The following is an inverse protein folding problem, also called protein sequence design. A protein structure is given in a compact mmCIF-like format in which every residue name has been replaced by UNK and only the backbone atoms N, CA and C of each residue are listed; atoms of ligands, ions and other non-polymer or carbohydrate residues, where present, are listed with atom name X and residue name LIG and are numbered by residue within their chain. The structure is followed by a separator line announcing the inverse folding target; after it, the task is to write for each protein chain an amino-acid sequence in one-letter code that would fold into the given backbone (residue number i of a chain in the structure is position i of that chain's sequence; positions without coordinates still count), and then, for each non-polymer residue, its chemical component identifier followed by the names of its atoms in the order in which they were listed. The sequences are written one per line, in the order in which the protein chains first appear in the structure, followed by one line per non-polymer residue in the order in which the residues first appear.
data_IF_161074795444
#
_entry.id   IF_161074795444
#
_cell.length_a   1.000
_cell.length_b   1.000
_cell.length_c   1.000
_cell.angle_alpha   90.00
_cell.angle_beta   90.00
_cell.angle_gamma   90.00
#
_symmetry.space_group_name_H-M   'P 1'
#
loop_
_entity.id
_entity.type
_entity.pdbx_description
1 polymer ?
#
# COMPACT_ATOMS: atom_id res chain seq x y z
N UNK A 1 7.29 -14.29 4.37
CA UNK A 1 8.11 -12.82 3.73
C UNK A 1 6.07 -11.88 3.72
N UNK A 2 5.55 -12.52 2.54
CA UNK A 2 4.44 -11.03 2.15
C UNK A 2 3.62 -11.02 3.34
N UNK A 3 3.57 -12.35 4.73
CA UNK A 3 2.27 -11.85 5.29
C UNK A 3 3.23 -11.40 6.24
N UNK A 4 4.67 -11.14 6.55
CA UNK A 4 4.85 -9.93 7.21
C UNK A 4 4.71 -8.52 7.06
N UNK A 5 4.54 -8.40 5.41
CA UNK A 5 4.08 -6.91 5.51
C UNK A 5 3.23 -6.20 5.90
N UNK A 6 2.03 -6.53 6.13
CA UNK A 6 1.26 -6.21 6.66
C UNK A 6 0.96 -5.67 8.15
N UNK A 7 1.69 -6.32 9.06
CA UNK A 7 2.16 -6.85 10.00
C UNK A 7 3.41 -5.55 10.96
N UNK A 8 3.92 -5.62 9.69
CA UNK A 8 5.25 -4.19 10.61
C UNK A 8 4.49 -3.13 10.48
N UNK A 9 4.62 -2.52 11.52
CA UNK A 9 4.50 -1.38 12.05
C UNK A 9 4.69 0.28 11.10
N UNK A 10 5.87 -0.04 10.37
CA UNK A 10 6.35 0.86 9.20
C UNK A 10 5.37 0.30 7.72
N UNK A 11 5.07 1.34 6.96
CA UNK A 11 4.85 0.89 5.57
C UNK A 11 6.02 0.74 4.68
N UNK A 12 5.43 -0.35 3.56
CA UNK A 12 6.34 -0.95 3.21
C UNK A 12 5.75 -0.22 1.73
N UNK A 13 6.80 0.41 0.92
CA UNK A 13 6.84 0.61 -0.24
C UNK A 13 7.91 0.28 -1.61
N UNK A 14 7.30 -0.67 -2.54
CA UNK A 14 7.64 -1.41 -3.55
C UNK A 14 8.25 -0.01 -4.28
N UNK A 15 9.23 -0.24 -4.77
CA UNK A 15 9.88 0.43 -5.65
C UNK A 15 10.14 -0.56 -7.68
N UNK A 16 9.77 -0.06 -8.50
CA UNK A 16 9.57 -0.96 -9.38
C UNK A 16 10.52 -0.26 -10.29
N UNK A 17 11.26 -0.32 -10.33
CA UNK A 17 12.60 0.00 -11.76
C UNK A 17 11.82 -0.53 -12.99
N UNK A 18 11.61 -1.98 -12.86
CA UNK A 18 11.61 -2.77 -14.86
C UNK A 18 10.53 -3.61 -14.19
N UNK A 19 10.65 -5.00 -15.00
CA UNK A 19 10.17 -6.07 -14.88
C UNK A 19 9.35 -6.94 -13.83
N UNK A 20 8.40 -6.74 -13.20
CA UNK A 20 7.86 -7.48 -11.85
C UNK A 20 6.91 -8.46 -12.26
N UNK A 21 7.54 -9.67 -12.36
CA UNK A 21 6.57 -10.77 -12.64
C UNK A 21 6.35 -12.11 -11.38
N UNK A 22 5.31 -12.95 -11.66
CA UNK A 22 5.02 -13.84 -10.97
C UNK A 22 5.70 -13.64 -9.37
N UNK A 23 6.20 -13.69 -8.38
CA UNK A 23 6.57 -13.90 -7.32
C UNK A 23 7.13 -12.19 -7.05
N UNK A 24 7.78 -11.52 -8.13
CA UNK A 24 7.80 -10.45 -8.06
C UNK A 24 6.71 -9.21 -8.10
N UNK A 25 5.56 -9.73 -8.82
CA UNK A 25 4.14 -8.84 -8.81
C UNK A 25 3.58 -9.35 -7.78
N UNK A 26 3.73 -10.61 -6.85
CA UNK A 26 3.53 -10.98 -5.82
C UNK A 26 4.00 -9.91 -4.87
N UNK A 27 5.09 -9.32 -4.85
CA UNK A 27 5.64 -8.74 -3.61
C UNK A 27 4.87 -7.41 -4.09
N UNK A 28 4.65 -6.86 -5.02
CA UNK A 28 4.33 -5.08 -5.63
C UNK A 28 3.07 -5.11 -5.09
N UNK A 29 2.35 -6.32 -5.32
CA UNK A 29 0.97 -6.62 -4.65
C UNK A 29 1.30 -6.40 -3.21
N UNK A 30 1.38 -7.03 -2.01
CA UNK A 30 1.81 -7.05 -1.09
C UNK A 30 2.09 -6.05 -0.42
N UNK A 31 2.69 -5.21 -0.95
CA UNK A 31 3.72 -3.56 -0.20
C UNK A 31 1.87 -2.98 -0.53
N UNK A 32 2.35 -2.28 0.80
CA UNK A 32 1.28 -0.83 1.26
C UNK A 32 1.21 0.12 0.27
N UNK A 33 2.56 0.37 0.01
CA UNK A 33 2.66 1.22 -1.55
C UNK A 33 3.32 0.80 -2.39
N UNK A 34 3.30 1.17 -3.46
CA UNK A 34 4.33 1.47 -4.85
C UNK A 34 4.25 2.17 -5.79
N UNK A 35 5.74 2.32 -6.51
CA UNK A 35 6.21 3.86 -6.66
C UNK A 35 6.82 2.40 -7.91
N UNK A 36 6.34 2.74 -9.38
CA UNK A 36 6.98 1.93 -10.78
C UNK A 36 7.41 3.43 -11.75
N UNK A 37 8.28 2.84 -12.08
CA UNK A 37 9.03 3.78 -13.45
C UNK A 37 7.85 3.43 -14.51
N UNK A 38 7.62 4.29 -15.45
CA UNK A 38 7.15 3.85 -16.65
C UNK A 38 7.92 3.31 -17.76
N UNK A 39 8.40 2.71 -17.55
CA UNK A 39 9.13 1.57 -18.05
C UNK A 39 8.82 0.18 -17.46
N UNK A 40 8.16 0.11 -16.31
CA UNK A 40 7.80 -1.29 -15.63
C UNK A 40 6.85 -1.85 -16.23
N UNK A 41 6.74 -3.33 -16.15
CA UNK A 41 5.90 -4.28 -16.32
C UNK A 41 5.63 -4.58 -15.46
N UNK A 42 4.28 -5.69 -15.88
CA UNK A 42 3.77 -6.24 -14.65
C UNK A 42 2.86 -7.26 -14.96
N UNK A 43 3.27 -8.70 -14.62
CA UNK A 43 2.61 -9.87 -15.08
C UNK A 43 2.50 -10.84 -13.80
N UNK A 44 1.24 -11.89 -14.01
CA UNK A 44 1.30 -13.66 -13.40
C UNK A 44 1.73 -14.53 -14.41
N UNK A 45 2.82 -14.57 -14.81
CA UNK A 45 3.22 -15.04 -15.95
C UNK A 45 3.07 -16.70 -16.20
N UNK A 46 3.19 -17.21 -14.36
CA UNK A 46 3.36 -19.16 -14.64
C UNK A 46 2.95 -19.95 -15.58
N UNK A 47 1.26 -19.45 -15.81
CA UNK A 47 0.12 -20.14 -16.85
C UNK A 47 1.03 -20.21 -17.83
N UNK A 48 1.90 -19.52 -18.39
CA UNK A 48 2.45 -19.96 -19.68
C UNK A 48 3.63 -20.99 -19.43
N UNK A 49 3.84 -21.49 -18.38
CA UNK A 49 4.58 -22.58 -18.29
C UNK A 49 4.08 -23.28 -17.13
N UNK A 50 2.91 -23.73 -17.32
CA UNK A 50 2.17 -24.52 -17.13
C UNK A 50 1.75 -24.43 -15.87
N UNK A 51 2.19 -23.32 -15.05
CA UNK A 51 2.01 -23.53 -13.75
C UNK A 51 0.78 -22.29 -13.06
N UNK A 52 -0.25 -22.32 -12.85
CA UNK A 52 -1.06 -21.01 -12.23
C UNK A 52 -0.72 -20.49 -11.45
N UNK A 53 -0.20 -19.08 -11.48
CA UNK A 53 0.01 -18.20 -10.38
C UNK A 53 -0.37 -18.05 -8.52
N UNK A 54 -0.90 -19.40 -8.10
CA UNK A 54 -1.62 -19.50 -7.32
C UNK A 54 -1.87 -18.59 -5.90
N UNK A 55 -0.52 -18.16 -5.29
CA UNK A 55 0.04 -17.46 -4.48
C UNK A 55 0.11 -16.11 -4.87
N UNK A 56 0.35 -15.35 -5.75
CA UNK A 56 0.51 -14.00 -6.63
C UNK A 56 -0.96 -13.82 -6.75
N UNK A 57 -1.88 -14.81 -6.82
CA UNK A 57 -3.23 -14.92 -7.27
C UNK A 57 -4.00 -13.78 -5.83
N UNK A 58 -3.47 -13.98 -4.74
CA UNK A 58 -3.91 -13.26 -3.81
C UNK A 58 -3.85 -12.39 -3.07
N UNK A 59 -2.63 -11.62 -3.11
CA UNK A 59 -2.71 -9.86 -3.15
C UNK A 59 -2.72 -9.40 -4.32
N UNK A 60 -2.76 -9.77 -5.58
CA UNK A 60 -3.14 -9.24 -6.69
C UNK A 60 -4.48 -8.84 -6.95
N UNK A 61 -5.49 -9.99 -6.31
CA UNK A 61 -6.90 -10.12 -6.42
C UNK A 61 -7.74 -9.18 -5.49
N UNK A 62 -6.92 -8.83 -4.59
CA UNK A 62 -7.35 -8.13 -3.40
C UNK A 62 -6.96 -6.56 -3.89
N UNK A 63 -5.89 -6.21 -4.86
CA UNK A 63 -5.51 -4.97 -5.06
C UNK A 63 -6.60 -4.68 -6.25
N UNK A 64 -6.75 -5.28 -7.48
CA UNK A 64 -7.06 -4.58 -8.76
C UNK A 64 -8.47 -5.37 -8.42
N UNK A 65 -9.40 -5.26 -9.81
CA UNK A 65 -10.67 -5.71 -9.43
C UNK A 65 -10.60 -7.34 -10.04
N UNK A 66 -11.70 -8.21 -10.18
CA UNK A 66 -11.34 -9.70 -10.40
C UNK A 66 -11.24 -9.50 -11.96
N UNK A 67 -12.41 -9.04 -12.41
CA UNK A 67 -11.72 -9.53 -14.39
C UNK A 67 -10.32 -8.83 -14.38
N UNK A 68 -9.86 -8.17 -13.97
CA UNK A 68 -8.21 -7.51 -14.41
C UNK A 68 -7.17 -8.84 -13.80
N UNK A 69 -7.19 -9.29 -12.48
CA UNK A 69 -6.94 -10.01 -12.27
C UNK A 69 -6.71 -11.05 -12.45
N UNK A 70 -8.18 -11.82 -13.08
CA UNK A 70 -8.02 -13.29 -13.78
C UNK A 70 -7.38 -12.99 -15.47
N UNK A 71 -7.81 -12.08 -15.78
CA UNK A 71 -7.47 -11.55 -17.28
C UNK A 71 -5.66 -11.88 -16.75
N UNK A 72 -4.90 -11.80 -15.83
CA UNK A 72 -3.79 -11.22 -15.82
C UNK A 72 -3.04 -13.02 -15.45
N UNK A 73 -3.75 -13.53 -14.76
CA UNK A 73 -3.61 -14.99 -14.28
C UNK A 73 -3.59 -15.99 -15.31
N UNK A 74 -4.95 -15.96 -15.99
CA UNK A 74 -5.59 -17.01 -17.29
C UNK A 74 -4.39 -16.63 -18.34
N UNK A 75 -4.04 -15.25 -18.80
CA UNK A 75 -3.41 -15.31 -20.19
C UNK A 75 -1.57 -15.28 -19.72
N UNK A 76 -1.25 -14.60 -18.34
CA UNK A 76 0.32 -14.65 -18.29
C UNK A 76 0.54 -13.27 -18.92
N UNK A 77 -0.36 -12.60 -20.00
CA UNK A 77 0.24 -11.57 -20.55
C UNK A 77 0.51 -10.35 -19.59
N UNK A 78 1.82 -9.19 -20.10
CA UNK A 78 2.45 -8.06 -19.47
C UNK A 78 1.16 -6.85 -19.48
N UNK A 79 1.03 -6.34 -18.32
CA UNK A 79 0.32 -5.07 -18.23
C UNK A 79 1.81 -4.10 -18.41
N UNK A 80 1.85 -2.50 -19.09
CA UNK A 80 2.15 -1.54 -18.54
C UNK A 80 1.96 -0.36 -17.03
N UNK A 81 3.08 0.22 -16.99
CA UNK A 81 2.97 0.71 -16.12
C UNK A 81 1.84 1.33 -15.47
N UNK A 82 0.85 2.42 -16.57
CA UNK A 82 0.05 3.00 -16.88
C UNK A 82 -1.43 2.20 -16.58
N UNK A 83 -1.54 1.05 -16.97
CA UNK A 83 -2.65 -0.27 -16.75
C UNK A 83 -2.51 -0.62 -14.98
N UNK A 84 -1.03 -0.71 -14.71
CA UNK A 84 -0.98 -0.77 -13.35
C UNK A 84 -1.82 0.48 -12.17
N UNK A 85 -1.60 1.14 -12.70
CA UNK A 85 -1.96 2.55 -12.33
C UNK A 85 -3.35 2.54 -12.08
N UNK A 86 -4.02 2.69 -13.61
CA UNK A 86 -4.84 2.93 -13.36
C UNK A 86 -5.89 2.10 -12.63
N UNK A 87 -5.45 0.32 -12.51
CA UNK A 87 -5.69 -1.02 -12.51
C UNK A 87 -5.83 -0.97 -10.84
N UNK A 88 -5.23 -0.22 -10.23
CA UNK A 88 -4.91 -0.08 -8.55
C UNK A 88 -3.91 -1.03 -7.81
N UNK A 89 -2.97 -1.72 -8.63
CA UNK A 89 -1.88 -2.54 -8.55
C UNK A 89 -0.94 -1.48 -8.24
N UNK A 90 -0.50 -0.30 -8.92
CA UNK A 90 0.65 0.49 -8.04
C UNK A 90 -0.19 1.81 -7.79
N UNK A 91 0.66 3.00 -6.56
CA UNK A 91 0.54 3.76 -6.72
C UNK A 91 0.58 4.79 -7.32
N UNK A 92 1.56 5.01 -7.71
CA UNK A 92 2.16 5.75 -8.78
C UNK A 92 3.05 5.57 -9.41
N UNK A 93 3.11 6.45 -11.17
CA UNK A 93 3.88 5.88 -11.98
C UNK A 93 4.85 7.47 -12.21
N UNK A 94 6.27 7.12 -12.90
CA UNK A 94 6.73 8.33 -12.60
C UNK A 94 8.40 8.03 -13.68
N UNK A 95 8.97 8.88 -14.54
CA UNK A 95 9.52 8.70 -15.13
C UNK A 95 10.95 7.93 -14.72
N UNK A 96 11.72 7.05 -15.72
CA UNK A 96 12.87 6.19 -14.61
C UNK A 96 13.82 6.80 -13.99
N UNK A 97 14.20 8.36 -14.49
CA UNK A 97 15.25 8.90 -14.05
C UNK A 97 14.72 9.69 -12.85
N UNK A 98 13.43 9.87 -12.27
CA UNK A 98 13.14 10.31 -11.15
C UNK A 98 12.25 8.99 -10.27
N UNK A 99 12.59 8.05 -10.22
CA UNK A 99 12.06 6.51 -9.77
C UNK A 99 12.46 6.74 -8.27
N UNK A 100 13.77 7.16 -7.82
CA UNK A 100 14.65 6.98 -6.83
C UNK A 100 14.04 7.88 -6.11
N UNK A 101 13.83 9.46 -6.50
CA UNK A 101 13.94 11.01 -6.32
C UNK A 101 11.81 10.83 -5.50
N UNK A 102 11.00 10.26 -6.25
CA UNK A 102 9.64 10.39 -6.30
C UNK A 102 9.90 9.36 -5.13
N UNK A 103 10.20 8.01 -4.98
CA UNK A 103 9.62 6.93 -4.19
C UNK A 103 10.72 7.72 -2.81
N UNK A 104 11.67 8.26 -2.26
CA UNK A 104 11.98 9.17 -1.69
C UNK A 104 11.44 10.28 -0.75
N UNK A 105 10.31 11.18 -1.83
CA UNK A 105 9.45 11.72 -1.47
C UNK A 105 8.57 11.37 -1.04
N UNK A 106 7.53 10.16 -1.31
CA UNK A 106 6.88 9.54 -0.48
C UNK A 106 6.77 8.81 0.44
N UNK A 107 8.41 8.12 0.57
CA UNK A 107 8.54 7.91 1.73
C UNK A 107 8.94 8.84 3.06
N UNK A 108 9.83 10.39 2.39
CA UNK A 108 9.54 11.20 3.65
C UNK A 108 8.22 12.13 3.66
N UNK A 109 7.31 12.06 2.60
CA UNK A 109 6.17 12.64 3.43
C UNK A 109 5.36 11.52 4.73
N UNK A 110 5.23 10.68 4.76
CA UNK A 110 4.98 8.87 5.62
C UNK A 110 5.60 9.81 6.80
N UNK A 111 6.79 9.51 6.47
CA UNK A 111 7.82 9.86 7.69
C UNK A 111 7.99 10.93 9.16
N UNK A 112 7.39 12.03 8.31
CA UNK A 112 6.54 13.32 8.47
C UNK A 112 5.33 13.03 9.12
N UNK A 113 4.78 12.17 9.35
CA UNK A 113 3.23 11.93 9.99
C UNK A 113 3.95 11.52 11.57
N UNK A 114 2.75 11.12 12.57
CA UNK A 114 3.11 10.92 13.66
C UNK A 114 3.35 9.49 13.52
N UNK A 115 4.41 9.00 13.92
CA UNK A 115 4.81 7.56 13.63
C UNK A 115 3.87 6.44 14.46
N UNK A 116 2.83 6.48 15.75
CA UNK A 116 2.57 5.69 16.48
C UNK A 116 1.11 5.37 15.30
N UNK A 117 0.82 6.68 15.14
CA UNK A 117 -1.03 7.06 14.18
C UNK A 117 -0.41 6.40 12.96
N UNK A 118 0.42 5.99 11.96
CA UNK A 118 0.85 5.64 11.16
C UNK A 118 1.04 3.83 11.35
N UNK A 119 1.45 3.67 12.48
CA UNK A 119 1.45 1.76 12.68
C UNK A 119 0.23 1.10 12.99
N UNK A 120 -0.50 1.93 14.05
CA UNK A 120 -1.65 1.42 14.61
C UNK A 120 -2.87 1.99 13.80
N UNK A 121 -2.68 2.40 12.66
CA UNK A 121 -4.01 3.21 11.69
C UNK A 121 -3.16 1.63 10.64
N UNK A 122 -2.39 1.11 10.07
CA UNK A 122 -2.00 0.67 9.26
C UNK A 122 -2.47 -0.82 9.48
N UNK A 123 -2.13 -1.12 10.98
CA UNK A 123 -2.85 -2.55 11.72
C UNK A 123 -4.60 -2.47 11.67
N UNK A 124 -5.00 -1.53 11.84
CA UNK A 124 -6.34 -1.28 11.76
C UNK A 124 -7.42 -1.49 10.60
N UNK A 125 -6.48 -0.60 9.51
CA UNK A 125 -6.49 -1.32 8.04
C UNK A 125 -6.94 -2.30 7.48
N UNK A 126 -5.62 -2.90 7.95
CA UNK A 126 -5.59 -4.11 7.48
C UNK A 126 -6.57 -5.18 7.91
N UNK A 127 -6.83 -5.35 9.57
CA UNK A 127 -7.39 -5.93 9.90
C UNK A 127 -9.67 -5.93 9.73
N UNK A 128 -9.42 -4.55 9.30
CA UNK A 128 -11.03 -4.56 9.15
C UNK A 128 -11.63 -4.63 8.12
N UNK A 129 -10.35 -4.33 6.85
CA UNK A 129 -10.30 -5.45 5.16
C UNK A 129 -10.89 -6.68 5.56
N UNK A 130 -10.57 -7.52 6.59
CA UNK A 130 -10.96 -8.76 6.44
C UNK A 130 -12.43 -9.26 7.48
N UNK A 131 -13.50 -8.03 8.09
CA UNK A 131 -14.49 -7.80 8.23
C UNK A 131 -15.75 -7.67 7.79
N UNK A 132 -16.71 -7.77 8.56
CA UNK A 132 -18.18 -7.39 7.91
C UNK A 132 -18.17 -6.01 8.12
N UNK A 133 -19.02 -5.17 7.07
CA UNK A 133 -18.86 -3.86 7.20
C UNK A 133 -19.45 -3.07 8.68
N UNK A 134 -20.44 -4.00 9.59
CA UNK A 134 -20.81 -3.32 10.84
C UNK A 134 -19.98 -3.86 11.93
N UNK A 135 -18.72 -4.63 11.90
CA UNK A 135 -18.12 -4.81 12.69
C UNK A 135 -16.32 -3.93 12.24
N UNK A 136 -16.06 -4.07 11.10
CA UNK A 136 -15.37 -3.11 11.23
C UNK A 136 -15.83 -1.55 11.04
N UNK A 137 -16.96 -1.07 11.14
CA UNK A 137 -17.31 -0.05 12.01
C UNK A 137 -16.59 0.26 13.46
N UNK A 138 -17.06 -0.30 13.91
CA UNK A 138 -17.21 -0.82 15.50
C UNK A 138 -15.73 -0.88 15.76
N UNK A 139 -14.82 -2.02 14.96
CA UNK A 139 -13.83 -1.46 15.31
C UNK A 139 -12.99 0.24 15.12
N UNK A 140 -13.13 0.70 13.66
CA UNK A 140 -12.89 1.85 13.43
C UNK A 140 -13.38 3.08 14.54
N UNK A 141 -14.38 2.86 15.20
CA UNK A 141 -14.96 3.78 15.77
C UNK A 141 -14.23 3.57 17.46
N UNK A 142 -13.86 2.44 17.99
CA UNK A 142 -12.96 2.60 18.78
C UNK A 142 -11.47 3.13 18.80
N UNK A 143 -10.83 2.76 17.93
CA UNK A 143 -9.53 3.15 17.26
C UNK A 143 -9.64 4.56 17.24
N UNK A 144 -10.88 5.40 17.02
CA UNK A 144 -10.53 6.79 16.64
C UNK A 144 -11.02 7.19 17.99
N UNK A 145 -11.64 6.51 19.25
CA UNK A 145 -11.81 7.27 20.48
C UNK A 145 -10.30 6.71 20.89
N UNK A 146 -9.97 5.84 21.00
CA UNK A 146 -8.26 5.92 21.45
C UNK A 146 -7.20 6.92 20.72
N UNK A 147 -6.99 6.88 19.22
CA UNK A 147 -6.51 7.89 18.97
C UNK A 147 -6.21 9.32 19.13
N UNK A 148 -7.83 9.91 19.60
CA UNK A 148 -8.16 10.82 19.74
C UNK A 148 -7.33 11.43 21.10
N UNK A 149 -6.93 10.22 22.06
CA UNK A 149 -6.62 10.32 23.60
C UNK A 149 -4.80 10.99 23.51
N UNK A 150 -4.65 10.36 22.63
CA UNK A 150 -2.41 10.52 22.30
C UNK A 150 -2.41 11.82 22.23
N UNK A 151 -1.13 11.94 22.98
CA UNK A 151 -0.58 13.46 23.17
C UNK A 151 -0.35 14.23 21.31
N UNK A 152 0.00 13.60 20.53
CA UNK A 152 0.02 13.83 19.24
C UNK A 152 -0.81 14.21 18.29
N UNK A 153 -2.42 13.18 18.50
CA UNK A 153 -3.65 13.88 18.26
C UNK A 153 -4.15 15.38 18.88
N UNK A 154 -3.70 15.51 20.60
CA UNK A 154 -4.46 16.61 21.04
C UNK A 154 -3.51 17.54 20.28
N UNK A 155 -2.41 17.62 20.24
CA UNK A 155 -1.22 18.93 20.10
C UNK A 155 -1.31 18.92 18.28
N UNK A 156 -2.14 18.27 17.34
CA UNK A 156 -1.72 18.49 16.14
C UNK A 156 -3.67 19.00 15.73
N UNK A 157 -4.80 18.68 16.83
CA UNK A 157 -5.86 19.28 16.65
C UNK A 157 -5.75 20.78 17.32
N UNK A 158 -4.98 21.09 18.95
CA UNK A 158 -4.67 22.24 18.94
C UNK A 158 -3.97 23.57 17.95
N UNK A 159 -3.31 22.65 17.44
CA UNK A 159 -2.42 23.44 16.32
C UNK A 159 -3.55 23.72 15.20
N UNK A 160 -4.14 23.11 14.84
CA UNK A 160 -5.05 22.80 13.54
C UNK A 160 -6.18 24.41 14.30
N UNK A 161 -6.94 24.14 15.26
CA UNK A 161 -7.51 24.70 15.53
C UNK A 161 -7.24 25.95 16.12
N UNK A 162 -5.92 26.66 16.62
CA UNK A 162 -5.60 27.81 16.66
C UNK A 162 -4.82 28.42 15.47
N UNK A 163 -4.38 27.79 14.60
CA UNK A 163 -3.84 28.19 13.54
C UNK A 163 -2.11 28.19 13.75
N UNK A 164 -1.92 27.32 14.55
CA UNK A 164 -0.50 27.61 14.83
C UNK A 164 0.62 26.75 14.04
N UNK A 165 1.96 26.20 13.90
CA UNK A 165 2.16 25.59 13.30
C UNK A 165 2.23 23.93 13.21
N UNK A 166 2.66 23.52 12.25
CA UNK A 166 2.59 21.58 12.83
C UNK A 166 3.80 21.48 14.03
N UNK A 167 2.63 20.57 14.87
CA UNK A 167 3.92 20.48 16.35
C UNK A 167 4.91 19.20 15.24
N UNK A 168 5.88 18.94 16.64
CA UNK A 168 6.92 17.94 16.26
C UNK A 168 6.17 16.78 17.30
N UNK A 169 6.20 15.78 16.13
CA UNK A 169 5.77 14.49 16.73
C UNK A 169 6.46 13.50 17.59
N UNK A 170 5.64 12.82 19.01
CA UNK A 170 6.55 12.72 20.14
C UNK A 170 6.64 10.94 19.91
N UNK A 171 5.24 10.58 19.13
CA UNK A 171 5.07 9.09 19.14
C UNK A 171 4.16 8.51 20.01
N UNK A 172 3.56 9.04 20.97
CA UNK A 172 2.69 9.08 22.64
C UNK A 172 1.45 9.99 22.05
#
# INVERSE_FOLDING_TARGET
MMLAIPHLPQPVIAKVHAMATAAGCQLVAACDLAVASSEATFATSGITNGLFCGTPSVPVGRNVGSKRALDMLFTGQFIDAQSALRDGLVSRVVPADRLDQETMALANAIAAQPPQQIASGKAMFHKHMEMKLADAYALATDFMADALQTEDAKAGIDAFVNKKPKPDWTGR
#
